data_IF_927550813763
#
_entry.id   IF_927550813763
#
_cell.length_a   1.000
_cell.length_b   1.000
_cell.length_c   1.000
_cell.angle_alpha   90.00
_cell.angle_beta   90.00
_cell.angle_gamma   90.00
#
_symmetry.space_group_name_H-M   'P 1'
#
loop_
_entity.id
_entity.type
_entity.pdbx_description
1 polymer ?
#
# COMPACT_ATOMS: atom_id res chain seq x y z
N UNK A 1 15.48 -27.89 30.08
CA UNK A 1 16.40 -26.37 29.14
C UNK A 1 15.32 -25.71 28.23
N UNK A 2 14.10 -24.93 28.14
CA UNK A 2 13.29 -24.71 27.05
C UNK A 2 13.29 -23.40 27.10
N UNK A 3 14.37 -22.89 26.64
CA UNK A 3 15.07 -21.18 26.67
C UNK A 3 15.09 -20.52 25.40
N UNK A 4 14.50 -21.60 24.28
CA UNK A 4 14.70 -21.15 22.63
C UNK A 4 13.64 -20.79 22.38
N UNK A 5 12.28 -20.93 22.79
CA UNK A 5 11.22 -20.92 22.16
C UNK A 5 10.38 -19.04 22.81
N UNK A 6 11.33 -18.41 23.60
CA UNK A 6 10.43 -17.24 24.45
C UNK A 6 11.18 -16.01 22.96
N UNK A 7 12.41 -16.68 23.03
CA UNK A 7 13.04 -15.10 21.56
C UNK A 7 12.52 -15.48 20.50
N UNK A 8 12.31 -16.46 19.80
CA UNK A 8 11.92 -16.57 18.88
C UNK A 8 10.41 -16.36 18.37
N UNK A 9 9.82 -16.44 19.37
CA UNK A 9 8.07 -15.25 19.70
C UNK A 9 8.60 -13.79 19.92
N UNK A 10 9.59 -13.18 20.34
CA UNK A 10 9.28 -12.07 20.56
C UNK A 10 9.48 -11.34 19.37
N UNK A 11 10.88 -11.72 18.74
CA UNK A 11 11.79 -11.56 17.06
C UNK A 11 9.82 -11.55 16.20
N UNK A 12 9.23 -12.52 16.39
CA UNK A 12 8.36 -12.63 15.58
C UNK A 12 6.93 -10.89 15.63
N UNK A 13 6.76 -10.81 17.11
CA UNK A 13 5.81 -9.98 17.55
C UNK A 13 6.56 -8.51 16.89
N UNK A 14 7.88 -7.70 17.18
CA UNK A 14 8.54 -6.93 16.86
C UNK A 14 8.40 -7.20 15.27
N UNK A 15 8.83 -7.97 14.56
CA UNK A 15 8.61 -7.82 12.95
C UNK A 15 7.37 -7.32 12.60
N UNK A 16 6.65 -7.94 13.22
CA UNK A 16 4.87 -7.80 13.24
C UNK A 16 4.40 -6.32 13.66
N UNK A 17 5.29 -5.70 14.82
CA UNK A 17 4.89 -4.12 14.95
C UNK A 17 5.84 -2.93 14.05
N UNK A 18 6.38 -3.61 13.66
CA UNK A 18 7.45 -3.00 12.60
C UNK A 18 7.02 -2.80 11.09
N UNK A 19 6.20 -3.73 11.07
CA UNK A 19 5.49 -3.98 9.48
C UNK A 19 4.39 -2.69 9.08
N UNK A 20 5.01 -1.64 8.24
CA UNK A 20 4.38 -0.64 8.41
C UNK A 20 2.70 -1.26 7.69
N UNK A 21 1.36 -0.15 8.11
CA UNK A 21 0.01 -0.52 7.66
C UNK A 21 -0.22 -0.85 6.35
N UNK A 22 -0.51 -1.76 6.09
CA UNK A 22 -0.64 -1.83 4.67
C UNK A 22 -1.73 -1.23 4.33
N UNK A 23 -2.81 -0.68 4.72
CA UNK A 23 -3.65 1.08 4.53
C UNK A 23 -3.11 1.94 4.32
N UNK A 24 -1.80 2.06 5.20
CA UNK A 24 -0.33 3.13 4.91
C UNK A 24 0.04 3.03 3.44
N UNK A 25 0.71 2.04 3.29
CA UNK A 25 1.48 1.28 2.47
C UNK A 25 0.72 1.71 1.07
N UNK A 26 -0.76 1.15 0.80
CA UNK A 26 -1.35 1.11 -0.10
C UNK A 26 -1.70 2.62 -0.28
N UNK A 27 -2.12 3.38 0.31
CA UNK A 27 -2.40 4.62 0.37
C UNK A 27 -0.81 5.49 -0.55
N UNK A 28 0.02 5.43 0.01
CA UNK A 28 1.53 5.60 -0.33
C UNK A 28 1.11 5.37 -2.19
N UNK A 29 0.88 3.99 -2.37
CA UNK A 29 1.03 3.90 -3.56
C UNK A 29 0.12 4.36 -4.70
N UNK A 30 -1.16 4.81 -3.69
CA UNK A 30 -2.13 5.20 -4.79
C UNK A 30 -1.58 7.07 -5.10
N UNK A 31 -0.91 7.58 -4.64
CA UNK A 31 -0.35 8.68 -4.44
C UNK A 31 0.52 8.79 -5.19
N UNK A 32 1.50 7.60 -5.22
CA UNK A 32 2.55 7.97 -6.59
C UNK A 32 1.83 7.31 -8.29
N UNK A 33 0.95 6.57 -7.83
CA UNK A 33 0.47 6.46 -9.08
C UNK A 33 -0.41 7.66 -9.86
N UNK A 34 -0.98 8.34 -9.17
CA UNK A 34 -2.04 10.09 -9.65
C UNK A 34 -0.61 10.96 -9.43
N UNK A 35 0.76 10.58 -9.52
CA UNK A 35 1.56 11.68 -9.39
C UNK A 35 2.49 11.09 -10.89
N UNK A 36 2.73 9.82 -11.18
CA UNK A 36 2.91 8.95 -12.52
C UNK A 36 2.00 9.35 -13.64
N UNK A 37 0.82 9.55 -13.19
CA UNK A 37 -0.48 9.66 -14.17
C UNK A 37 0.03 11.42 -14.59
N UNK A 38 -0.20 11.89 -13.57
CA UNK A 38 0.57 13.42 -14.19
C UNK A 38 1.43 13.76 -14.68
N UNK A 39 2.27 12.96 -14.68
CA UNK A 39 3.90 12.72 -15.53
C UNK A 39 3.63 12.60 -17.18
N UNK A 40 2.39 11.49 -17.08
CA UNK A 40 2.67 10.79 -18.07
C UNK A 40 1.38 11.61 -19.24
N UNK A 41 0.69 12.59 -18.71
CA UNK A 41 -0.11 13.81 -19.38
C UNK A 41 0.71 14.44 -19.23
N UNK A 42 1.24 14.85 -18.71
CA UNK A 42 2.19 16.11 -19.42
C UNK A 42 3.25 15.60 -20.25
N UNK A 43 3.63 14.52 -20.73
CA UNK A 43 4.20 13.65 -22.00
C UNK A 43 3.39 13.55 -23.20
N UNK A 44 2.22 13.89 -23.03
CA UNK A 44 1.60 13.70 -23.59
C UNK A 44 0.85 12.28 -23.94
N UNK A 45 0.91 11.13 -23.37
CA UNK A 45 0.59 9.88 -22.60
C UNK A 45 -0.81 9.86 -21.91
N UNK A 46 -1.61 10.90 -22.34
CA UNK A 46 -3.03 10.67 -21.47
C UNK A 46 -3.86 9.02 -21.88
N UNK A 47 -3.66 8.38 -22.65
CA UNK A 47 -4.03 7.22 -21.96
C UNK A 47 -3.46 5.96 -20.96
N UNK A 48 -1.97 6.40 -20.82
CA UNK A 48 -1.22 5.82 -19.17
C UNK A 48 -2.41 6.50 -18.02
N UNK A 49 -2.14 7.91 -18.65
CA UNK A 49 -2.49 8.48 -17.23
C UNK A 49 -3.96 8.30 -16.80
N UNK A 50 -4.53 8.52 -17.88
CA UNK A 50 -5.97 7.81 -17.50
C UNK A 50 -6.15 6.30 -17.16
N UNK A 51 -5.26 5.78 -17.04
CA UNK A 51 -5.48 4.13 -16.55
C UNK A 51 -4.36 4.21 -15.32
N UNK A 52 -3.91 4.75 -14.94
CA UNK A 52 -3.06 5.21 -13.83
C UNK A 52 -3.97 5.72 -12.50
N UNK A 53 -4.45 6.74 -13.00
CA UNK A 53 -5.51 7.73 -11.80
C UNK A 53 -6.84 6.76 -11.76
N UNK A 54 -7.30 5.66 -12.46
CA UNK A 54 -8.49 5.13 -12.27
C UNK A 54 -8.18 3.90 -11.83
N UNK A 55 -7.02 3.43 -11.71
CA UNK A 55 -6.15 2.60 -10.63
C UNK A 55 -5.42 2.90 -8.89
N UNK A 56 -5.25 4.49 -9.46
CA UNK A 56 -5.12 4.93 -7.98
C UNK A 56 -6.58 4.85 -7.19
N UNK A 57 -7.69 5.57 -8.24
CA UNK A 57 -9.02 5.32 -7.34
C UNK A 57 -9.69 4.20 -6.90
N UNK A 58 -9.71 3.38 -7.59
CA UNK A 58 -9.83 1.90 -7.53
C UNK A 58 -9.10 1.29 -6.24
N UNK A 59 -8.04 1.85 -6.20
CA UNK A 59 -7.11 1.57 -4.60
C UNK A 59 -8.02 2.37 -3.48
N UNK A 60 -8.05 3.68 -3.79
CA UNK A 60 -8.38 4.06 -2.59
C UNK A 60 -9.97 3.94 -2.35
N UNK A 61 -10.78 3.38 -3.37
CA UNK A 61 -12.40 2.97 -2.84
C UNK A 61 -12.07 1.79 -2.06
N UNK A 62 -11.15 0.56 -2.25
CA UNK A 62 -10.98 -0.39 -1.91
C UNK A 62 -10.47 -0.70 -0.54
N UNK A 63 -9.51 0.71 0.09
CA UNK A 63 -9.01 0.94 1.05
C UNK A 63 -9.94 1.52 2.31
N UNK A 64 -11.36 2.58 1.63
CA UNK A 64 -12.71 3.28 2.46
C UNK A 64 -13.19 2.21 2.63
N UNK A 65 -14.03 1.26 1.66
CA UNK A 65 -14.58 -0.05 2.09
C UNK A 65 -14.11 -0.78 3.40
N UNK A 66 -15.08 -0.07 4.38
CA UNK A 66 -14.83 -1.48 5.98
C UNK A 66 -14.91 -2.72 5.33
N UNK A 67 -13.92 -3.37 5.09
CA UNK A 67 -14.40 -4.67 5.36
C UNK A 67 -14.61 -5.56 6.18
N UNK A 68 -16.12 -5.73 6.63
CA UNK A 68 -16.72 -6.01 7.44
C UNK A 68 -16.11 -7.60 7.34
N UNK A 69 -15.69 -8.00 8.52
CA UNK A 69 -15.07 -9.53 8.65
C UNK A 69 -16.24 -10.36 8.28
#
# INVERSE_FOLDING_TARGET
MAMMNSEARKRCLEIRDAAEDPREVAGRLADAWDLEAAREEAAGNGFAAVILHKQARELREALRLRLSA
#
